data_IF_906473446926
#
_entry.id   IF_906473446926
#
_cell.length_a   1.000
_cell.length_b   1.000
_cell.length_c   1.000
_cell.angle_alpha   90.00
_cell.angle_beta   90.00
_cell.angle_gamma   90.00
#
_symmetry.space_group_name_H-M   'P 1'
#
loop_
_entity.id
_entity.type
_entity.pdbx_description
1 polymer ?
#
# COMPACT_ATOMS: atom_id res chain seq x y z
N UNK A 1 8.21 -7.27 8.94
CA UNK A 1 7.16 -6.96 9.64
C UNK A 1 6.32 -5.85 8.92
N UNK A 2 5.09 -5.54 9.70
CA UNK A 2 4.07 -4.58 9.19
C UNK A 2 4.68 -3.29 9.31
N UNK A 3 4.90 -2.79 10.13
CA UNK A 3 5.99 -1.50 10.42
C UNK A 3 7.20 -1.27 9.54
N UNK A 4 7.84 -2.07 9.79
CA UNK A 4 8.85 -2.37 8.59
C UNK A 4 8.84 -1.88 7.41
N UNK A 5 7.46 -2.67 6.29
CA UNK A 5 7.31 -3.00 5.91
C UNK A 5 6.58 -1.19 5.15
N UNK A 6 5.56 -0.09 6.40
CA UNK A 6 5.38 0.69 6.04
C UNK A 6 6.98 1.97 6.12
N UNK A 7 7.68 1.71 6.63
CA UNK A 7 8.98 2.34 6.23
C UNK A 7 9.76 2.05 5.25
N UNK A 8 9.84 0.89 4.56
CA UNK A 8 10.36 1.10 3.64
C UNK A 8 9.62 1.15 2.55
N UNK A 9 8.06 1.11 2.59
CA UNK A 9 7.34 1.39 1.03
C UNK A 9 7.57 3.29 1.06
N UNK A 10 7.66 3.98 1.98
CA UNK A 10 7.86 5.15 2.27
C UNK A 10 9.80 5.56 1.67
N UNK A 11 10.31 4.73 1.65
CA UNK A 11 11.84 5.14 1.11
C UNK A 11 12.10 4.48 -0.52
N UNK A 12 11.24 3.46 -0.30
CA UNK A 12 11.03 3.06 -2.14
C UNK A 12 10.04 3.76 -2.91
N UNK A 13 8.92 4.13 -2.25
CA UNK A 13 8.11 5.11 -3.29
C UNK A 13 7.22 3.88 -4.12
N UNK A 14 6.76 2.96 -2.98
CA UNK A 14 5.86 1.77 -3.60
C UNK A 14 4.35 2.33 -3.66
N UNK A 15 3.72 1.53 -4.36
CA UNK A 15 2.24 2.11 -4.60
C UNK A 15 1.82 2.09 -3.69
N UNK A 16 1.31 3.58 -3.40
CA UNK A 16 0.31 4.26 -1.61
C UNK A 16 -0.79 4.59 -2.36
N UNK A 17 -1.28 4.95 -2.27
CA UNK A 17 -3.23 5.45 -1.40
C UNK A 17 -3.25 5.84 0.15
N UNK A 18 -4.00 7.12 -0.55
CA UNK A 18 -4.39 8.18 1.00
C UNK A 18 -5.23 8.33 0.85
N UNK A 19 -6.53 7.66 1.91
CA UNK A 19 -8.00 7.79 1.84
C UNK A 19 -8.11 9.89 2.49
N UNK A 20 -9.55 10.26 2.77
CA UNK A 20 -9.76 11.22 2.95
C UNK A 20 -9.58 11.42 5.02
N UNK A 21 -9.73 9.86 5.14
CA UNK A 21 -9.57 10.11 6.69
C UNK A 21 -7.55 9.68 6.96
N UNK A 22 -7.08 10.09 6.14
CA UNK A 22 -5.70 9.63 6.25
C UNK A 22 -5.16 8.17 6.65
N UNK A 23 -5.86 7.36 6.11
CA UNK A 23 -5.59 5.48 6.12
C UNK A 23 -4.58 5.22 5.09
N UNK A 24 -3.68 4.93 5.11
CA UNK A 24 -2.46 4.48 4.11
C UNK A 24 -2.71 3.26 3.52
N UNK A 25 -2.31 3.07 2.45
CA UNK A 25 -2.79 1.64 1.86
C UNK A 25 -1.37 1.25 0.67
N UNK A 26 -0.89 0.54 0.96
CA UNK A 26 0.38 0.02 0.05
C UNK A 26 0.47 -0.92 -0.15
N UNK A 27 1.24 -1.11 -1.74
CA UNK A 27 1.19 -2.55 -1.97
C UNK A 27 2.51 -2.90 -2.47
N UNK A 28 3.16 -4.28 -2.65
CA UNK A 28 4.29 -4.34 -3.60
C UNK A 28 3.99 -5.54 -4.15
N UNK A 29 4.10 -5.23 -5.47
CA UNK A 29 3.88 -6.10 -6.32
C UNK A 29 4.65 -7.46 -6.79
N UNK A 30 5.98 -6.96 -6.09
CA UNK A 30 7.30 -8.01 -6.15
C UNK A 30 7.03 -9.26 -5.32
N UNK A 31 6.18 -9.01 -3.98
CA UNK A 31 6.03 -9.92 -2.98
C UNK A 31 4.89 -9.98 -3.11
N UNK A 32 3.53 -9.67 -3.92
CA UNK A 32 2.40 -9.34 -3.51
C UNK A 32 1.90 -8.82 -1.79
N UNK A 33 2.46 -8.14 -1.10
CA UNK A 33 2.64 -7.54 0.29
C UNK A 33 1.50 -6.32 0.09
N UNK A 34 0.82 -6.68 1.20
CA UNK A 34 -0.09 -5.26 0.91
C UNK A 34 -0.39 -4.56 2.53
N UNK A 35 0.06 -3.36 2.88
CA UNK A 35 -0.60 -3.10 3.83
C UNK A 35 -1.58 -1.95 4.05
N UNK A 36 -2.62 -1.72 5.30
CA UNK A 36 -2.75 -0.43 5.65
C UNK A 36 -2.85 -0.03 7.18
N UNK A 37 -2.58 1.24 6.97
CA UNK A 37 -2.45 1.95 8.42
C UNK A 37 -3.09 3.09 8.48
N UNK A 38 -3.47 3.66 9.79
CA UNK A 38 -4.33 4.62 10.13
C UNK A 38 -2.71 5.60 9.76
N UNK A 39 -3.43 7.11 10.13
CA UNK A 39 -2.89 8.46 9.99
C UNK A 39 -1.61 8.43 10.98
N UNK A 40 -1.72 7.91 12.07
CA UNK A 40 -0.70 8.03 12.81
C UNK A 40 0.46 6.57 12.07
N UNK A 41 0.17 6.01 11.23
CA UNK A 41 1.00 4.93 10.89
C UNK A 41 0.63 3.44 12.46
N UNK A 42 -0.35 3.96 12.84
CA UNK A 42 -0.48 2.16 13.54
C UNK A 42 -0.98 1.29 12.30
N UNK A 43 -0.41 0.00 12.68
CA UNK A 43 -1.14 -0.64 11.22
C UNK A 43 -2.44 -1.66 11.38
N UNK A 44 -3.33 -1.29 10.48
CA UNK A 44 -4.65 -1.99 10.99
C UNK A 44 -4.92 -3.70 10.20
N UNK A 45 -3.86 -3.28 9.10
CA UNK A 45 -4.12 -4.92 8.25
C UNK A 45 -2.45 -5.09 7.53
N UNK A 46 -1.96 -6.27 7.88
CA UNK A 46 -0.93 -6.65 6.88
C UNK A 46 -0.72 -7.69 6.36
N UNK A 47 -1.27 -8.03 5.01
CA UNK A 47 -1.34 -9.66 4.61
C UNK A 47 -0.77 -9.91 2.88
N UNK A 48 -1.16 -11.07 2.53
CA UNK A 48 -0.99 -11.51 0.76
C UNK A 48 -2.37 -11.55 0.24
N UNK A 49 -3.19 -10.52 -0.64
CA UNK A 49 -4.22 -10.74 -1.11
C UNK A 49 -4.49 -11.94 -2.02
N UNK A 50 -5.50 -13.03 -1.86
CA UNK A 50 -5.38 -13.72 -2.94
C UNK A 50 -4.25 -14.66 -3.29
N UNK A 51 -3.95 -15.32 -2.26
CA UNK A 51 -2.61 -16.18 -1.88
C UNK A 51 -1.78 -15.73 -2.60
N UNK A 52 -1.38 -14.44 -2.97
CA UNK A 52 -0.47 -13.95 -3.70
C UNK A 52 -0.42 -13.91 -5.30
N UNK A 53 -1.40 -14.69 -5.91
CA UNK A 53 -1.93 -13.97 -7.43
C UNK A 53 -1.92 -12.87 -7.49
N UNK A 54 -0.86 -12.27 -8.40
CA UNK A 54 -0.33 -10.79 -8.71
C UNK A 54 -1.38 -10.13 -9.20
N UNK A 55 -1.87 -10.58 -10.63
CA UNK A 55 -2.80 -9.99 -10.84
C UNK A 55 -4.18 -9.38 -10.31
N UNK A 56 -4.75 -10.74 -9.65
CA UNK A 56 -5.83 -10.84 -8.52
C UNK A 56 -5.03 -9.35 -7.66
N UNK A 57 -4.38 -9.39 -6.95
CA UNK A 57 -3.74 -8.59 -5.60
C UNK A 57 -3.36 -7.25 -6.27
N UNK A 58 -2.91 -6.94 -7.60
CA UNK A 58 -2.86 -5.67 -8.37
C UNK A 58 -4.71 -5.15 -8.47
N UNK A 59 -5.28 -5.67 -9.07
CA UNK A 59 -6.40 -5.54 -9.11
C UNK A 59 -7.52 -5.11 -7.98
N UNK A 60 -7.15 -6.12 -6.74
CA UNK A 60 -7.25 -5.57 -5.18
C UNK A 60 -7.09 -4.24 -4.77
N UNK A 61 -5.72 -3.67 -5.10
CA UNK A 61 -4.73 -2.41 -4.72
C UNK A 61 -5.79 -1.45 -5.93
N UNK A 62 -5.83 -1.58 -7.04
CA UNK A 62 -6.88 -0.55 -7.41
C UNK A 62 -8.10 -0.22 -7.53
N UNK A 63 -8.85 -1.00 -6.84
CA UNK A 63 -10.01 -1.01 -6.15
C UNK A 63 -10.05 -0.13 -4.77
N UNK A 64 -9.00 -0.42 -4.27
CA UNK A 64 -8.92 0.48 -2.45
C UNK A 64 -9.12 1.91 -3.13
N UNK A 65 -9.70 2.37 -1.75
CA UNK A 65 -10.10 3.99 -1.71
C UNK A 65 -8.70 4.62 -1.38
N UNK A 66 -8.53 5.61 -1.68
CA UNK A 66 -7.94 6.76 -1.50
C UNK A 66 -6.93 7.21 -2.92
N UNK A 67 -6.23 8.51 -3.09
CA UNK A 67 -5.34 8.49 -4.45
C UNK A 67 -4.35 8.42 -4.48
N UNK A 68 -3.30 7.78 -4.99
CA UNK A 68 -1.81 8.18 -5.11
C UNK A 68 -1.77 9.22 -4.64
N UNK A 69 -0.91 9.69 -3.49
CA UNK A 69 -0.04 10.60 -3.57
C UNK A 69 0.78 10.99 -4.77
N UNK A 70 0.23 12.03 -5.09
CA UNK A 70 1.52 12.71 -6.08
C UNK A 70 2.86 12.79 -5.41
N UNK A 71 4.05 11.59 -5.93
CA UNK A 71 4.94 11.08 -5.46
C UNK A 71 5.68 10.90 -6.88
N UNK A 72 6.20 11.84 -7.06
CA UNK A 72 6.60 12.03 -8.63
C UNK A 72 5.58 12.42 -9.93
N UNK A 73 5.20 13.23 -10.21
CA UNK A 73 5.14 13.62 -11.98
C UNK A 73 6.73 12.95 -11.71
N UNK A 74 6.99 12.29 -13.17
CA UNK A 74 7.90 11.49 -13.85
C UNK A 74 8.70 12.65 -15.29
N UNK A 75 9.69 12.90 -15.32
CA UNK A 75 10.05 13.39 -16.43
C UNK A 75 9.50 12.19 -17.45
#
# INVERSE_FOLDING_TARGET
MAQEFLRRARAEGLPTKVDSKGVIRIYEPATNTFGSYNADGTTRTFYKPYGGEPKKAQAYFDRQRGNSPNLLGGP
#
